data_IF_240449282494
#
_entry.id   IF_240449282494
#
_cell.length_a   1.000
_cell.length_b   1.000
_cell.length_c   1.000
_cell.angle_alpha   90.00
_cell.angle_beta   90.00
_cell.angle_gamma   90.00
#
_symmetry.space_group_name_H-M   'P 1'
#
loop_
_entity.id
_entity.type
_entity.pdbx_description
1 polymer ?
#
# COMPACT_ATOMS: atom_id res chain seq x y z
N UNK A 1 -5.83 -18.87 -15.23
CA UNK A 1 -6.87 -18.74 -16.04
C UNK A 1 -6.82 -17.58 -16.65
N UNK A 2 -6.36 -17.63 -17.95
CA UNK A 2 -6.32 -15.72 -18.61
C UNK A 2 -7.03 -14.69 -18.65
N UNK A 3 -8.90 -15.63 -18.54
CA UNK A 3 -9.53 -14.46 -18.31
C UNK A 3 -9.58 -13.39 -17.09
N UNK A 4 -8.88 -14.23 -15.84
CA UNK A 4 -8.93 -13.18 -14.68
C UNK A 4 -8.18 -12.34 -14.74
N UNK A 5 -6.85 -12.93 -14.97
CA UNK A 5 -5.77 -11.99 -14.82
C UNK A 5 -5.91 -11.06 -16.13
N UNK A 6 -6.54 -10.99 -17.17
CA UNK A 6 -7.09 -10.06 -18.04
C UNK A 6 -8.20 -9.19 -17.83
N UNK A 7 -8.92 -9.36 -16.62
CA UNK A 7 -10.09 -8.61 -16.13
C UNK A 7 -9.59 -7.54 -15.03
N UNK A 8 -8.66 -8.23 -14.12
CA UNK A 8 -7.81 -7.55 -12.91
C UNK A 8 -6.72 -6.62 -13.86
N UNK A 9 -6.04 -6.67 -14.91
CA UNK A 9 -5.19 -5.45 -15.59
C UNK A 9 -6.18 -4.55 -16.20
N UNK A 10 -7.08 -5.50 -16.95
CA UNK A 10 -7.86 -3.59 -17.46
C UNK A 10 -8.56 -3.01 -16.29
N UNK A 11 -9.05 -3.54 -15.14
CA UNK A 11 -9.57 -2.60 -14.01
C UNK A 11 -8.07 -1.59 -13.26
N UNK A 12 -6.91 -2.15 -13.34
CA UNK A 12 -6.13 -1.79 -12.90
C UNK A 12 -5.06 -0.75 -14.18
N UNK A 13 -5.85 -0.62 -14.75
CA UNK A 13 -4.99 0.11 -15.88
C UNK A 13 -3.65 -0.33 -16.52
N UNK A 14 -3.74 -1.48 -17.19
CA UNK A 14 -2.12 -2.35 -17.53
C UNK A 14 -2.96 -3.04 -18.98
N UNK A 15 -1.66 -3.44 -19.20
CA UNK A 15 -1.78 -4.18 -20.63
C UNK A 15 -1.66 -5.11 -21.00
N UNK A 16 -2.89 -5.76 -21.55
CA UNK A 16 -3.33 -7.30 -21.12
C UNK A 16 -2.35 -8.09 -21.83
N UNK A 17 -2.14 -7.62 -23.18
CA UNK A 17 -1.47 -7.93 -24.46
C UNK A 17 0.20 -8.00 -24.16
N UNK A 18 0.58 -7.15 -23.07
CA UNK A 18 2.35 -7.24 -22.29
C UNK A 18 1.87 -8.56 -21.06
N UNK A 19 2.86 -9.47 -20.93
CA UNK A 19 2.62 -10.48 -19.99
C UNK A 19 4.06 -11.29 -19.75
N UNK A 20 5.35 -10.17 -20.58
CA UNK A 20 6.53 -10.75 -20.03
C UNK A 20 7.65 -9.38 -19.41
N UNK A 21 7.15 -8.81 -19.25
CA UNK A 21 7.60 -7.58 -18.05
C UNK A 21 6.54 -7.45 -16.95
N UNK A 22 6.68 -7.42 -15.32
CA UNK A 22 6.04 -7.09 -14.74
C UNK A 22 5.38 -5.31 -14.69
N UNK A 23 3.95 -5.34 -14.21
CA UNK A 23 3.41 -4.83 -14.18
C UNK A 23 2.93 -4.26 -12.90
N UNK A 24 2.85 -3.06 -12.54
CA UNK A 24 1.96 -2.47 -11.40
C UNK A 24 0.67 -1.74 -12.00
N UNK A 25 -0.40 -1.47 -11.09
CA UNK A 25 -1.82 -0.63 -11.03
C UNK A 25 -2.35 -0.54 -10.01
N UNK A 26 -3.39 0.20 -10.18
CA UNK A 26 -4.24 0.45 -9.16
C UNK A 26 -5.63 0.21 -9.68
N UNK A 27 -6.62 -0.06 -8.62
CA UNK A 27 -8.06 -0.06 -8.56
C UNK A 27 -8.09 0.27 -7.59
N UNK A 28 -9.21 1.63 -8.05
CA UNK A 28 -10.05 2.28 -6.70
C UNK A 28 -11.78 2.31 -7.23
N UNK A 29 -12.35 1.40 -5.99
CA UNK A 29 -13.66 0.90 -5.67
C UNK A 29 -14.56 1.45 -4.51
N UNK A 30 -15.74 1.78 -4.48
CA UNK A 30 -16.04 1.60 -3.06
C UNK A 30 -17.09 0.55 -3.38
N UNK A 31 -16.18 0.22 -1.36
CA UNK A 31 -17.13 -0.94 -0.87
C UNK A 31 -17.98 -1.05 0.01
N UNK A 32 -19.25 -1.15 0.16
CA UNK A 32 -19.66 -1.16 1.40
C UNK A 32 -19.67 0.67 2.36
N UNK A 33 -19.93 1.75 1.09
CA UNK A 33 -19.63 2.87 1.84
C UNK A 33 -18.04 3.72 1.51
N UNK A 34 -17.52 2.79 1.68
CA UNK A 34 -15.95 2.88 2.24
C UNK A 34 -15.21 3.13 0.90
N UNK A 35 -13.96 3.76 0.47
CA UNK A 35 -13.18 4.08 -0.42
C UNK A 35 -12.00 3.10 0.08
N UNK A 36 -12.09 1.97 -1.07
CA UNK A 36 -10.95 0.99 -1.09
C UNK A 36 -9.69 1.40 -2.00
N UNK A 37 -8.23 1.44 -1.89
CA UNK A 37 -7.74 1.38 -2.93
C UNK A 37 -6.72 0.27 -2.85
N UNK A 38 -6.88 -0.36 -4.39
CA UNK A 38 -6.43 -1.41 -4.16
C UNK A 38 -4.97 -1.62 -5.28
N UNK A 39 -3.46 -1.71 -4.57
CA UNK A 39 -2.96 -1.35 -5.29
C UNK A 39 -2.36 -3.26 -6.26
N UNK A 40 -2.29 -3.34 -7.31
CA UNK A 40 -2.33 -4.49 -8.29
C UNK A 40 -0.86 -4.49 -8.76
N UNK A 41 -0.54 -5.48 -9.20
CA UNK A 41 0.88 -6.18 -9.24
C UNK A 41 1.15 -7.01 -10.09
N UNK A 42 1.75 -7.83 -11.56
CA UNK A 42 1.45 -8.92 -11.61
C UNK A 42 3.23 -9.19 -12.27
N UNK A 43 3.53 -10.06 -12.65
CA UNK A 43 4.81 -10.80 -12.70
C UNK A 43 4.41 -12.42 -13.53
N UNK A 44 5.78 -12.52 -14.56
CA UNK A 44 5.40 -13.30 -15.60
C UNK A 44 6.45 -15.28 -14.41
N UNK A 45 5.71 -15.75 -14.69
CA UNK A 45 5.90 -16.92 -13.87
C UNK A 45 6.09 -18.18 -15.03
N UNK A 46 6.45 -19.38 -14.17
CA UNK A 46 6.30 -20.81 -15.66
C UNK A 46 4.65 -21.09 -16.23
N UNK A 47 3.88 -20.99 -15.39
CA UNK A 47 2.88 -21.26 -15.98
C UNK A 47 1.93 -19.83 -15.76
N UNK A 48 2.31 -18.85 -16.55
CA UNK A 48 1.31 -17.85 -16.75
C UNK A 48 1.73 -16.36 -16.04
N UNK A 49 1.24 -15.24 -15.54
CA UNK A 49 1.35 -14.67 -14.65
C UNK A 49 0.51 -14.82 -13.22
N UNK A 50 1.49 -14.41 -12.10
CA UNK A 50 1.41 -14.10 -10.88
C UNK A 50 0.43 -12.72 -10.70
N UNK A 51 -0.59 -12.67 -9.51
CA UNK A 51 -1.00 -11.60 -9.53
C UNK A 51 -1.43 -11.34 -8.14
N UNK A 52 -1.00 -10.04 -7.57
CA UNK A 52 -0.30 -9.96 -6.03
C UNK A 52 -1.55 -8.59 -6.12
N UNK A 53 -2.55 -8.51 -5.03
CA UNK A 53 -3.88 -7.61 -4.53
C UNK A 53 -3.41 -6.92 -3.33
N UNK A 54 -2.70 -5.94 -2.69
CA UNK A 54 -2.34 -5.20 -1.84
C UNK A 54 -3.92 -4.17 -1.19
N UNK A 55 -4.63 -4.20 -0.38
CA UNK A 55 -6.19 -3.17 0.09
C UNK A 55 -5.38 -3.16 0.97
N UNK A 56 -5.56 -1.15 0.55
CA UNK A 56 -5.57 -0.14 1.50
C UNK A 56 -6.72 0.55 1.59
N UNK A 57 -6.91 0.65 2.50
CA UNK A 57 -8.50 1.08 3.61
C UNK A 57 -7.89 2.54 3.95
N UNK A 58 -8.33 3.38 3.57
CA UNK A 58 -7.80 5.34 3.36
C UNK A 58 -8.30 5.06 5.08
N UNK A 59 -9.45 5.40 4.94
CA UNK A 59 -10.43 5.50 6.07
C UNK A 59 -10.13 4.92 7.70
N UNK A 60 -9.20 3.84 7.92
CA UNK A 60 -9.08 2.87 9.04
C UNK A 60 -7.64 3.80 9.66
N UNK A 61 -6.97 4.32 9.52
CA UNK A 61 -5.55 4.77 10.44
C UNK A 61 -6.00 6.41 10.82
N UNK A 62 -6.27 6.26 12.37
CA UNK A 62 -6.07 7.67 13.09
C UNK A 62 -4.26 7.46 13.51
N UNK A 63 -4.03 8.54 12.87
CA UNK A 63 -2.24 8.70 12.92
C UNK A 63 -2.30 9.63 14.15
N UNK A 64 -2.35 8.91 15.41
CA UNK A 64 -2.08 9.43 17.14
C UNK A 64 -0.71 8.44 17.57
N UNK A 65 0.10 8.79 17.99
CA UNK A 65 1.83 7.79 18.51
C UNK A 65 1.23 7.08 19.79
N UNK A 66 0.06 7.59 20.19
CA UNK A 66 -0.36 7.40 21.64
C UNK A 66 -1.51 5.82 21.00
N UNK A 67 -2.11 5.87 20.13
CA UNK A 67 -2.88 4.40 19.93
C UNK A 67 -1.82 3.52 19.14
N UNK A 68 -0.70 4.30 18.41
CA UNK A 68 0.06 3.00 17.82
C UNK A 68 0.96 2.28 18.81
N UNK A 69 0.67 2.50 20.05
CA UNK A 69 1.72 1.70 21.26
C UNK A 69 2.71 2.67 21.72
N UNK A 70 2.84 3.68 21.41
CA UNK A 70 4.29 4.01 22.02
C UNK A 70 3.41 4.61 23.60
N UNK A 71 5.01 4.55 24.42
CA UNK A 71 4.36 4.87 25.94
C UNK A 71 5.02 6.10 26.29
N UNK A 72 4.41 6.78 27.28
CA UNK A 72 4.13 7.97 27.31
C UNK A 72 5.70 9.01 27.57
N UNK A 73 6.52 8.05 27.85
CA UNK A 73 7.97 8.92 27.82
C UNK A 73 8.71 9.27 26.58
N UNK A 74 8.87 7.71 25.76
CA UNK A 74 8.92 8.12 24.56
C UNK A 74 8.23 8.74 23.61
N UNK A 75 6.84 9.00 23.46
CA UNK A 75 6.18 10.36 23.72
C UNK A 75 6.02 11.48 23.38
N UNK A 76 6.98 12.05 24.37
CA UNK A 76 6.90 13.24 24.99
C UNK A 76 8.25 13.47 24.78
N UNK A 77 9.65 12.42 24.61
CA UNK A 77 10.71 12.63 23.85
C UNK A 77 10.71 12.85 22.38
N UNK A 78 9.53 12.12 21.45
CA UNK A 78 9.47 12.08 20.19
C UNK A 78 8.89 13.73 19.97
N UNK A 79 7.74 14.06 20.70
CA UNK A 79 6.93 15.37 20.72
C UNK A 79 8.18 16.80 20.69
N UNK A 80 9.35 16.39 21.90
CA UNK A 80 10.43 17.72 21.96
C UNK A 80 10.96 17.25 21.09
N UNK A 81 11.24 16.62 20.32
CA UNK A 81 12.66 16.22 19.07
C UNK A 81 11.79 16.92 17.75
N UNK A 82 10.26 16.64 17.26
CA UNK A 82 10.13 16.78 16.25
C UNK A 82 9.64 18.26 16.57
N UNK A 83 9.71 19.32 17.36
CA UNK A 83 9.34 20.58 17.54
C UNK A 83 10.59 21.72 17.33
N UNK A 84 11.61 20.68 17.90
CA UNK A 84 12.96 21.60 17.10
C UNK A 84 13.17 21.82 15.96
N UNK A 85 13.66 23.19 15.60
CA UNK A 85 13.67 23.86 14.55
C UNK A 85 14.39 23.49 13.50
N UNK A 86 15.46 22.90 13.41
CA UNK A 86 16.51 21.86 13.06
C UNK A 86 17.01 20.84 13.36
N UNK A 87 17.32 19.87 12.87
CA UNK A 87 17.47 18.27 13.62
C UNK A 87 16.73 17.53 12.30
N UNK A 88 17.66 15.73 13.00
CA UNK A 88 17.14 14.65 11.87
C UNK A 88 16.63 13.90 12.50
N UNK A 89 15.48 12.98 12.59
CA UNK A 89 15.16 11.71 13.58
C UNK A 89 14.64 11.16 11.93
N UNK A 90 15.24 9.94 12.48
CA UNK A 90 15.46 8.90 11.97
C UNK A 90 14.46 7.52 12.31
N UNK A 91 13.10 7.39 11.19
CA UNK A 91 12.73 5.91 11.98
C UNK A 91 13.29 4.95 10.64
N UNK A 92 13.36 3.97 11.99
CA UNK A 92 14.26 2.61 11.54
C UNK A 92 13.25 1.45 11.56
N UNK A 93 13.00 0.35 10.92
CA UNK A 93 11.96 -0.79 10.90
C UNK A 93 12.26 -1.34 9.39
N UNK A 94 12.26 -3.09 9.66
CA UNK A 94 11.90 -3.78 9.00
C UNK A 94 11.14 -3.74 7.73
N UNK A 95 10.74 -4.12 6.29
CA UNK A 95 9.71 -4.01 5.55
C UNK A 95 8.66 -4.74 6.14
#
# INVERSE_FOLDING_TARGET
QPAITSRVKIMAGMNIAERYVPQDGHITLRFEGRKIDIRVSTAPTLYGESVVMRLLDKESISLDLATLGMREEDRASMDRLIALPHGMVLVTGPT
#
